data_IF_773184894311
#
_entry.id   IF_773184894311
#
_cell.length_a   1.000
_cell.length_b   1.000
_cell.length_c   1.000
_cell.angle_alpha   90.00
_cell.angle_beta   90.00
_cell.angle_gamma   90.00
#
_symmetry.space_group_name_H-M   'P 1'
#
loop_
_entity.id
_entity.type
_entity.pdbx_description
1 polymer ?
#
# COMPACT_ATOMS: atom_id res chain seq x y z
N UNK A 1 -10.18 -13.49 -11.67
CA UNK A 1 -10.39 -12.77 -10.59
C UNK A 1 -10.67 -14.36 -9.42
N UNK A 2 -9.96 -14.35 -8.32
CA UNK A 2 -9.28 -15.20 -7.80
C UNK A 2 -10.69 -14.94 -6.18
N UNK A 3 -11.25 -15.68 -6.09
CA UNK A 3 -12.36 -15.59 -4.25
C UNK A 3 -12.18 -16.56 -4.06
N UNK A 4 -11.98 -16.28 -2.77
CA UNK A 4 -11.73 -17.55 -1.56
C UNK A 4 -12.30 -17.04 -0.33
N UNK A 5 -13.22 -18.10 0.71
CA UNK A 5 -13.53 -17.86 1.92
C UNK A 5 -12.90 -18.08 2.87
N UNK A 6 -12.98 -17.21 3.49
CA UNK A 6 -11.62 -17.57 4.90
C UNK A 6 -12.39 -18.09 5.90
N UNK A 7 -11.72 -19.33 6.37
CA UNK A 7 -12.60 -19.96 7.74
C UNK A 7 -12.81 -19.34 9.06
N UNK A 8 -13.51 -20.30 10.07
CA UNK A 8 -13.66 -18.98 11.24
C UNK A 8 -12.47 -18.79 11.86
N UNK A 9 -11.08 -19.16 12.00
CA UNK A 9 -10.04 -18.82 12.89
C UNK A 9 -9.40 -17.80 11.95
N UNK A 10 -9.49 -17.35 10.83
CA UNK A 10 -8.92 -16.44 10.30
C UNK A 10 -9.94 -14.66 10.54
N UNK A 11 -9.52 -14.08 11.01
CA UNK A 11 -10.01 -12.66 10.92
C UNK A 11 -9.64 -11.70 9.55
N UNK A 12 -10.36 -11.11 9.02
CA UNK A 12 -9.47 -10.37 7.92
C UNK A 12 -8.25 -9.13 8.07
N UNK A 13 -8.22 -8.90 9.31
CA UNK A 13 -6.80 -8.04 9.54
C UNK A 13 -5.72 -9.45 9.40
N UNK A 14 -5.71 -10.59 9.80
CA UNK A 14 -5.22 -11.69 10.04
C UNK A 14 -4.68 -11.94 8.84
N UNK A 15 -5.48 -11.94 7.89
CA UNK A 15 -5.52 -12.28 5.87
C UNK A 15 -4.96 -11.69 5.48
N UNK A 16 -5.32 -10.28 5.94
CA UNK A 16 -4.36 -8.98 5.39
C UNK A 16 -2.96 -9.05 5.62
N UNK A 17 -2.68 -9.10 6.55
CA UNK A 17 -1.22 -9.21 7.18
C UNK A 17 -0.34 -10.49 6.47
N UNK A 18 -0.76 -11.53 6.26
CA UNK A 18 -0.04 -12.84 5.56
C UNK A 18 -0.43 -12.24 4.05
N UNK A 19 -1.28 -11.37 3.36
CA UNK A 19 -1.29 -11.15 2.35
C UNK A 19 -0.14 -10.63 1.69
N UNK A 20 0.19 -9.39 2.79
CA UNK A 20 1.04 -8.36 2.87
C UNK A 20 2.22 -8.55 2.37
N UNK A 21 3.56 -7.93 2.38
CA UNK A 21 3.36 -7.07 0.64
C UNK A 21 2.64 -7.32 -0.38
N UNK A 22 1.93 -6.65 -1.20
CA UNK A 22 1.53 -7.02 -2.31
C UNK A 22 2.38 -8.24 -3.62
N UNK A 23 1.71 -9.29 -3.92
CA UNK A 23 3.08 -9.82 -4.59
C UNK A 23 2.97 -9.54 -6.15
N UNK A 24 2.56 -8.23 -6.78
CA UNK A 24 2.46 -7.60 -7.52
C UNK A 24 3.52 -6.80 -8.04
N UNK A 25 4.22 -6.08 -6.80
CA UNK A 25 5.01 -5.18 -6.69
C UNK A 25 6.52 -5.52 -6.01
N UNK A 26 6.34 -7.05 -5.23
CA UNK A 26 7.69 -7.53 -4.96
C UNK A 26 8.37 -8.45 -5.81
N UNK A 27 7.93 -9.46 -6.56
CA UNK A 27 7.97 -10.63 -7.18
C UNK A 27 7.97 -11.85 -6.68
N UNK A 28 8.52 -12.93 -7.09
CA UNK A 28 8.35 -14.18 -6.81
C UNK A 28 9.44 -14.89 -6.66
N UNK A 29 9.93 -15.83 -5.73
CA UNK A 29 9.22 -16.07 -4.52
C UNK A 29 9.55 -14.72 -3.39
N UNK A 30 7.98 -14.50 -2.58
CA UNK A 30 7.93 -13.70 -2.13
C UNK A 30 9.25 -12.85 -0.97
N UNK A 31 9.17 -13.65 -0.49
CA UNK A 31 10.35 -13.50 0.95
C UNK A 31 11.53 -12.94 0.12
N UNK A 32 12.09 -14.05 -1.23
CA UNK A 32 13.48 -13.75 -1.71
C UNK A 32 13.05 -12.28 -2.24
N UNK A 33 12.38 -11.79 -3.11
CA UNK A 33 12.17 -11.17 -4.14
C UNK A 33 12.16 -9.62 -3.10
N UNK A 34 11.84 -9.49 -1.94
CA UNK A 34 12.06 -8.51 -1.01
C UNK A 34 13.06 -8.12 -0.61
N UNK A 35 14.07 -9.47 -0.27
CA UNK A 35 15.38 -9.39 0.17
C UNK A 35 15.99 -8.50 -0.84
N UNK A 36 16.22 -9.09 -2.16
CA UNK A 36 16.97 -8.70 -3.14
C UNK A 36 16.03 -7.42 -3.58
N UNK A 37 15.04 -6.60 -3.17
CA UNK A 37 14.58 -5.24 -3.58
C UNK A 37 15.75 -4.48 -2.79
N UNK A 38 15.80 -5.09 -1.47
CA UNK A 38 16.58 -4.26 -0.09
C UNK A 38 17.83 -4.15 -0.37
N UNK A 39 18.49 -5.53 -0.95
CA UNK A 39 19.84 -5.06 -1.55
C UNK A 39 20.12 -4.11 -3.05
N UNK A 40 18.84 -4.00 -3.66
CA UNK A 40 19.31 -3.17 -4.83
C UNK A 40 19.00 -2.08 -4.86
N UNK A 41 18.26 -1.64 -4.41
CA UNK A 41 17.16 -0.53 -3.96
C UNK A 41 17.95 0.58 -2.58
N UNK A 42 18.53 2.01 -3.49
CA UNK A 42 19.00 2.92 -2.80
C UNK A 42 18.63 3.84 -1.26
N UNK A 43 17.17 3.61 -1.14
CA UNK A 43 16.69 3.63 -0.09
C UNK A 43 15.18 2.93 0.52
N UNK A 44 14.48 3.06 1.07
CA UNK A 44 13.45 2.31 1.69
C UNK A 44 12.60 2.78 0.99
N UNK A 45 11.55 1.97 0.45
CA UNK A 45 10.27 2.38 -0.35
C UNK A 45 9.20 3.03 0.28
N UNK A 46 9.46 3.04 1.61
CA UNK A 46 8.03 3.97 2.35
C UNK A 46 6.77 3.39 1.76
N UNK A 47 5.76 4.77 1.30
CA UNK A 47 4.72 4.81 1.22
C UNK A 47 4.62 3.83 -0.03
N UNK A 48 5.42 3.62 -0.89
CA UNK A 48 5.88 2.87 -2.46
C UNK A 48 5.26 1.93 -2.23
N UNK A 49 4.63 0.78 -2.65
CA UNK A 49 4.14 -0.63 -2.59
C UNK A 49 3.42 -1.14 -1.29
N UNK A 50 3.11 0.38 -0.52
CA UNK A 50 2.51 -0.22 0.57
C UNK A 50 0.89 -0.27 0.47
N UNK A 51 0.35 -0.05 1.37
CA UNK A 51 -1.04 0.06 1.30
C UNK A 51 -2.02 1.15 2.39
N UNK A 52 -3.09 1.75 1.56
CA UNK A 52 -3.65 2.83 1.89
C UNK A 52 -5.37 2.13 1.94
N UNK A 53 -6.32 2.31 3.43
CA UNK A 53 -7.31 1.55 3.06
C UNK A 53 -8.10 1.95 4.42
N UNK A 54 -9.63 1.37 4.71
CA UNK A 54 -10.21 1.50 5.97
C UNK A 54 -9.79 -0.25 6.61
N UNK A 55 -10.06 -0.07 7.29
CA UNK A 55 -10.71 -1.50 8.42
C UNK A 55 -11.63 -1.21 9.35
N UNK A 56 -12.55 -1.70 9.27
CA UNK A 56 -14.95 -1.26 9.87
C UNK A 56 -14.45 -2.30 10.78
N UNK A 57 -15.28 -1.59 11.87
CA UNK A 57 -15.77 -2.43 13.35
C UNK A 57 -16.36 -3.87 12.54
N UNK A 58 -17.31 -3.99 11.48
CA UNK A 58 -17.34 -4.98 10.90
C UNK A 58 -16.93 -5.92 9.97
N UNK A 59 -15.60 -5.74 10.71
CA UNK A 59 -14.91 -6.90 10.03
C UNK A 59 -14.37 -6.61 8.39
N UNK A 60 -14.72 -5.79 8.06
CA UNK A 60 -14.36 -5.01 6.51
C UNK A 60 -13.47 -4.53 6.51
N UNK A 61 -12.25 -5.23 5.22
CA UNK A 61 -10.98 -4.41 5.07
C UNK A 61 -11.26 -4.39 4.08
N UNK A 62 -10.81 -2.88 3.38
CA UNK A 62 -10.25 -2.49 2.07
C UNK A 62 -9.38 -1.48 2.10
N UNK A 63 -8.56 -1.91 1.64
CA UNK A 63 -7.00 -1.86 0.81
C UNK A 63 -7.10 -1.32 -0.02
N UNK A 64 -6.31 -0.39 -0.86
CA UNK A 64 -5.32 0.02 -2.12
C UNK A 64 -3.96 0.01 -1.92
N UNK A 65 -3.14 -0.60 -2.85
CA UNK A 65 -2.25 -0.67 -3.27
C UNK A 65 -1.18 1.13 -3.40
N UNK A 66 -0.28 1.27 -2.63
CA UNK A 66 0.39 2.96 -3.54
C UNK A 66 1.69 2.65 -4.06
N UNK A 67 0.84 2.31 -5.65
CA UNK A 67 1.40 2.76 -6.64
C UNK A 67 1.67 3.62 -7.58
N UNK A 68 0.82 4.46 -6.94
CA UNK A 68 0.32 5.93 -8.42
C UNK A 68 0.59 6.82 -6.82
N UNK A 69 1.04 6.97 -6.17
CA UNK A 69 0.69 7.71 -4.88
C UNK A 69 2.14 8.45 -4.46
N UNK A 70 1.28 9.96 -4.49
CA UNK A 70 2.89 11.08 -4.21
C UNK A 70 2.73 11.12 -2.69
N UNK A 71 3.72 11.12 -2.01
CA UNK A 71 3.82 11.79 -1.18
C UNK A 71 4.72 12.73 -0.42
N UNK A 72 3.92 14.21 -0.21
CA UNK A 72 4.54 14.97 0.13
C UNK A 72 4.68 15.63 1.53
N UNK A 73 5.74 16.14 2.32
CA UNK A 73 6.10 17.00 3.51
C UNK A 73 4.68 18.05 3.58
N UNK A 74 4.55 17.88 4.72
CA UNK A 74 2.95 19.51 4.64
C UNK A 74 4.21 20.93 4.85
N UNK A 75 5.64 20.59 5.31
CA UNK A 75 6.20 21.60 5.12
C UNK A 75 7.00 22.05 3.50
N UNK A 76 6.71 21.13 2.72
CA UNK A 76 7.41 21.53 1.62
C UNK A 76 6.23 21.61 0.62
N UNK A 77 4.92 21.68 0.68
CA UNK A 77 4.06 22.15 0.13
C UNK A 77 3.82 22.88 -0.88
N UNK A 78 3.92 23.24 -2.10
CA UNK A 78 3.85 24.74 -2.31
C UNK A 78 2.41 25.48 -2.07
N UNK A 79 2.26 26.51 -2.27
CA UNK A 79 1.71 27.95 -1.35
C UNK A 79 0.52 27.16 -2.26
N UNK A 80 0.21 27.02 -3.60
CA UNK A 80 -1.09 26.61 -4.50
C UNK A 80 -1.25 25.44 -3.61
N UNK A 81 -0.57 24.39 -3.20
CA UNK A 81 -1.59 23.18 -3.11
C UNK A 81 -1.96 22.68 -1.26
N UNK A 82 -1.69 24.53 -0.69
CA UNK A 82 -2.45 24.93 0.36
C UNK A 82 -4.01 25.05 0.58
N UNK A 83 -4.61 25.41 -0.69
CA UNK A 83 -5.84 25.44 -0.81
C UNK A 83 -6.70 24.13 -1.45
N UNK A 84 -7.39 23.85 -1.54
CA UNK A 84 -8.03 22.48 -1.43
C UNK A 84 -8.41 22.38 -3.28
N UNK A 85 -7.30 22.91 -4.17
CA UNK A 85 -8.05 22.62 -5.29
C UNK A 85 -6.52 21.67 -6.06
N UNK A 86 -6.23 20.50 -5.83
CA UNK A 86 -5.56 19.52 -6.11
C UNK A 86 -5.55 19.08 -7.42
N UNK A 87 -6.40 19.87 -8.60
CA UNK A 87 -6.61 19.67 -9.65
C UNK A 87 -4.97 19.79 -10.18
N UNK A 88 -3.75 20.36 -9.68
CA UNK A 88 -2.60 20.43 -10.24
C UNK A 88 -2.03 19.24 -10.12
N UNK A 89 -2.28 17.55 -9.85
CA UNK A 89 -1.90 16.26 -9.56
C UNK A 89 -2.85 15.84 -10.34
N UNK A 90 -4.11 16.07 -11.00
CA UNK A 90 -4.47 15.29 -12.16
C UNK A 90 -3.86 15.43 -13.66
N UNK A 91 -2.70 15.10 -13.71
CA UNK A 91 -2.45 14.45 -15.54
C UNK A 91 -2.62 13.23 -15.50
#
# INVERSE_FOLDING_TARGET
MWSFESGPAWTSTTFFAAAFPAGTMTGTPKVRAVEITEETEVSSRGLYAGSVGFLGFDGMVLTALCIRTASYPLEQLPPACLGRDCRGFAA
#
